data_IF_104436094726
#
_entry.id   IF_104436094726
#
_cell.length_a   1.000
_cell.length_b   1.000
_cell.length_c   1.000
_cell.angle_alpha   90.00
_cell.angle_beta   90.00
_cell.angle_gamma   90.00
#
_symmetry.space_group_name_H-M   'P 1'
#
loop_
_entity.id
_entity.type
_entity.pdbx_description
1 polymer ?
#
# COMPACT_ATOMS: atom_id res chain seq x y z
N UNK A 1 25.68 83.26 23.66
CA UNK A 1 24.63 82.37 22.86
C UNK A 1 25.32 81.18 21.81
N UNK A 2 25.80 80.50 22.07
CA UNK A 2 26.09 79.35 20.99
C UNK A 2 25.42 77.91 21.14
N UNK A 3 24.19 77.42 20.70
CA UNK A 3 23.69 76.54 20.83
C UNK A 3 24.23 75.37 20.53
N UNK A 4 24.42 74.32 21.33
CA UNK A 4 25.23 73.15 20.40
C UNK A 4 23.76 72.49 20.63
N UNK A 5 24.21 71.88 19.06
CA UNK A 5 22.76 71.21 18.33
C UNK A 5 22.66 69.87 18.49
N UNK A 6 21.96 69.08 19.43
CA UNK A 6 21.21 67.46 20.19
C UNK A 6 22.39 66.76 18.49
N UNK A 7 23.23 65.89 18.74
CA UNK A 7 23.42 64.52 18.04
C UNK A 7 22.53 63.61 18.08
N UNK A 8 21.77 63.10 16.79
CA UNK A 8 21.01 61.95 17.13
C UNK A 8 21.30 60.55 17.22
N UNK A 9 20.97 59.68 17.62
CA UNK A 9 21.33 58.49 18.16
C UNK A 9 21.52 57.78 16.85
N UNK A 10 22.99 57.01 16.80
CA UNK A 10 23.28 56.23 15.84
C UNK A 10 22.22 54.78 15.17
N UNK A 11 21.86 55.00 14.98
CA UNK A 11 20.55 53.62 14.08
C UNK A 11 21.09 52.04 15.13
N UNK A 12 22.44 51.54 15.07
CA UNK A 12 23.10 51.07 15.95
C UNK A 12 22.66 50.49 17.32
N UNK A 13 22.62 52.28 17.83
CA UNK A 13 22.45 51.76 19.46
C UNK A 13 20.42 51.62 19.82
N UNK A 14 19.76 51.91 18.52
CA UNK A 14 18.80 52.15 18.56
C UNK A 14 18.39 50.54 18.21
N UNK A 15 18.47 49.81 17.29
CA UNK A 15 18.55 48.37 17.12
C UNK A 15 18.50 47.15 18.62
N UNK A 16 20.03 47.85 18.73
CA UNK A 16 20.31 46.39 19.98
C UNK A 16 19.69 47.19 21.54
N UNK A 17 19.12 48.24 21.68
CA UNK A 17 17.88 48.27 22.54
C UNK A 17 16.72 47.49 22.51
N UNK A 18 15.80 47.89 20.97
CA UNK A 18 14.96 47.30 20.80
C UNK A 18 14.77 45.65 20.61
N UNK A 19 16.05 45.25 20.48
CA UNK A 19 16.02 43.70 21.18
C UNK A 19 15.90 43.12 21.96
N UNK A 20 17.26 43.95 23.11
CA UNK A 20 16.78 43.36 24.27
C UNK A 20 15.78 43.82 24.68
N UNK A 21 14.96 44.44 24.43
CA UNK A 21 13.63 45.10 24.96
C UNK A 21 12.51 44.09 24.55
N UNK A 22 12.98 43.04 23.49
CA UNK A 22 11.97 42.11 23.18
C UNK A 22 12.45 40.95 23.78
N UNK A 23 13.51 40.62 23.75
CA UNK A 23 13.66 39.36 24.50
C UNK A 23 13.27 39.70 26.19
N UNK A 24 13.66 40.34 26.52
CA UNK A 24 12.98 40.82 28.26
C UNK A 24 11.37 40.36 28.02
N UNK A 25 10.71 40.85 27.27
CA UNK A 25 9.33 40.61 26.81
C UNK A 25 8.68 39.38 26.74
N UNK A 26 9.55 38.39 25.99
CA UNK A 26 9.29 37.31 25.50
C UNK A 26 9.52 36.39 26.47
N UNK A 27 10.41 36.53 27.18
CA UNK A 27 10.70 35.65 28.15
C UNK A 27 10.22 35.83 29.42
N UNK A 28 9.70 37.21 30.05
CA UNK A 28 8.56 37.38 30.69
C UNK A 28 6.82 36.43 30.22
N UNK A 29 6.49 36.51 29.44
CA UNK A 29 5.89 35.78 28.89
C UNK A 29 5.85 34.22 28.63
N UNK A 30 6.78 34.22 28.15
CA UNK A 30 6.98 32.81 28.61
C UNK A 30 6.84 31.87 30.29
N UNK A 31 7.22 32.79 30.60
CA UNK A 31 7.36 32.20 32.28
C UNK A 31 5.87 32.58 33.28
N UNK A 32 5.41 33.23 32.26
CA UNK A 32 4.10 33.58 32.93
C UNK A 32 2.98 32.43 32.39
N UNK A 33 3.11 32.25 31.56
CA UNK A 33 2.21 31.29 30.74
C UNK A 33 2.55 29.48 31.19
N UNK A 34 3.50 29.42 31.20
CA UNK A 34 4.49 28.50 32.13
C UNK A 34 3.65 27.74 33.41
N UNK A 35 4.08 29.15 34.48
CA UNK A 35 3.78 29.23 35.68
C UNK A 35 2.31 29.03 36.34
N UNK A 36 1.38 29.76 35.29
CA UNK A 36 0.13 29.10 35.40
C UNK A 36 -0.21 27.54 35.26
N UNK A 37 0.23 27.11 33.87
CA UNK A 37 0.23 25.69 33.67
C UNK A 37 0.26 24.97 35.19
N UNK A 38 1.94 25.08 35.10
CA UNK A 38 2.37 24.53 36.86
C UNK A 38 1.23 24.36 38.17
N UNK A 39 1.04 25.75 38.30
CA UNK A 39 0.07 26.61 39.57
C UNK A 39 -1.58 25.78 39.24
N UNK A 40 -2.20 25.97 38.09
CA UNK A 40 -4.02 25.37 38.22
C UNK A 40 -3.61 24.09 37.38
N UNK A 41 -2.79 23.23 36.70
CA UNK A 41 -2.65 22.02 35.99
C UNK A 41 -3.59 20.90 37.37
N UNK A 42 -4.39 20.57 37.30
CA UNK A 42 -5.14 19.33 37.96
C UNK A 42 -4.50 18.03 37.27
N UNK A 43 -3.97 17.16 37.71
CA UNK A 43 -3.20 15.75 37.03
C UNK A 43 -4.64 14.98 36.60
N UNK A 44 -5.78 15.24 37.01
CA UNK A 44 -7.18 14.76 37.14
C UNK A 44 -8.30 15.01 35.96
N UNK A 45 -7.86 15.79 35.54
CA UNK A 45 -8.36 16.28 34.05
C UNK A 45 -7.26 16.36 32.58
N UNK A 46 -6.24 15.25 33.16
CA UNK A 46 -5.67 14.72 31.64
C UNK A 46 -6.36 13.33 31.29
N UNK A 47 -6.29 13.80 30.18
CA UNK A 47 -7.28 12.79 29.61
C UNK A 47 -6.11 10.93 29.56
N UNK A 48 -7.11 10.31 29.79
CA UNK A 48 -6.92 8.94 30.31
C UNK A 48 -5.57 8.45 28.88
N UNK A 49 -4.61 8.16 30.35
CA UNK A 49 -3.48 7.60 29.40
C UNK A 49 -3.85 6.08 28.79
N UNK A 50 -4.50 5.69 27.34
CA UNK A 50 -4.46 4.55 26.88
C UNK A 50 -3.35 3.74 26.19
N UNK A 51 -3.28 2.12 26.47
CA UNK A 51 -1.78 1.38 26.50
C UNK A 51 -2.52 0.76 24.68
N UNK A 52 -1.51 0.94 23.76
CA UNK A 52 -1.63 0.45 22.39
C UNK A 52 -0.41 -0.66 22.67
N UNK A 53 -0.95 -2.30 23.06
CA UNK A 53 -0.18 -3.24 22.90
C UNK A 53 0.54 -3.69 21.69
N UNK A 54 2.04 -3.74 21.49
CA UNK A 54 2.71 -4.04 19.84
C UNK A 54 3.19 -5.41 19.92
N UNK A 55 2.46 -5.70 20.89
CA UNK A 55 2.68 -7.75 20.74
C UNK A 55 1.50 -7.71 22.33
N UNK A 56 1.51 -9.31 22.10
CA UNK A 56 0.04 -9.56 22.79
C UNK A 56 0.67 -9.64 24.22
N UNK A 57 -0.21 -9.69 25.42
CA UNK A 57 -0.24 -9.95 26.34
C UNK A 57 0.01 -11.00 26.91
N UNK A 58 1.07 -11.96 27.34
CA UNK A 58 1.55 -12.92 27.77
C UNK A 58 0.22 -13.97 28.15
N UNK A 59 -0.62 -14.90 27.64
CA UNK A 59 -1.60 -15.35 28.32
C UNK A 59 -0.90 -16.30 29.04
N UNK A 60 -1.32 -17.07 29.76
CA UNK A 60 -1.01 -18.27 31.14
C UNK A 60 -0.54 -19.22 30.56
N UNK A 61 -0.80 -19.91 29.37
CA UNK A 61 0.24 -20.89 28.41
C UNK A 61 1.20 -20.55 27.91
N UNK A 62 2.59 -20.86 28.89
CA UNK A 62 3.33 -20.85 28.23
C UNK A 62 3.62 -22.02 27.93
N UNK A 63 4.25 -22.63 26.28
CA UNK A 63 5.09 -23.41 26.45
C UNK A 63 6.31 -23.38 27.39
N UNK A 64 6.48 -24.70 27.98
CA UNK A 64 7.52 -24.87 28.91
C UNK A 64 9.15 -25.43 28.20
N UNK A 65 9.97 -24.16 28.60
CA UNK A 65 11.03 -24.47 27.63
C UNK A 65 11.93 -25.84 28.06
N UNK A 66 11.82 -27.16 27.66
CA UNK A 66 12.90 -27.97 28.27
C UNK A 66 14.14 -27.85 28.66
N UNK A 67 14.57 -27.23 29.36
CA UNK A 67 15.60 -27.22 30.00
C UNK A 67 16.43 -28.33 30.03
N UNK A 68 17.21 -28.79 29.03
CA UNK A 68 17.78 -30.40 29.07
C UNK A 68 18.79 -30.39 30.05
N UNK A 69 18.20 -29.79 31.39
CA UNK A 69 19.12 -30.42 32.39
C UNK A 69 18.21 -30.17 33.69
N UNK A 70 17.37 -31.37 33.84
CA UNK A 70 17.04 -31.75 34.96
C UNK A 70 17.30 -33.37 35.35
N UNK A 71 18.13 -33.32 36.56
CA UNK A 71 18.54 -34.40 37.08
C UNK A 71 18.87 -34.05 38.74
N UNK A 72 18.07 -34.91 39.44
CA UNK A 72 17.58 -35.80 40.45
C UNK A 72 17.76 -34.59 41.69
N UNK A 73 16.80 -34.57 42.38
CA UNK A 73 16.39 -34.33 43.87
C UNK A 73 16.84 -35.60 44.55
N UNK A 74 17.85 -35.98 45.61
CA UNK A 74 18.09 -37.05 46.27
C UNK A 74 19.42 -36.60 47.25
N UNK A 75 19.57 -36.87 47.90
CA UNK A 75 20.43 -36.64 49.10
C UNK A 75 21.60 -36.71 48.92
N UNK A 76 22.57 -35.70 49.23
CA UNK A 76 23.76 -35.73 50.38
C UNK A 76 24.13 -35.34 51.30
N UNK A 77 25.03 -35.80 51.93
CA UNK A 77 24.89 -35.41 53.47
C UNK A 77 26.57 -34.39 53.76
N UNK A 78 26.57 -33.41 54.94
CA UNK A 78 27.95 -32.72 54.67
C UNK A 78 28.94 -33.03 54.79
N UNK A 79 30.01 -32.57 54.08
CA UNK A 79 31.85 -33.19 54.92
C UNK A 79 31.66 -31.90 55.09
N UNK A 80 32.51 -31.14 56.27
CA UNK A 80 33.18 -30.51 56.60
C UNK A 80 35.11 -30.63 56.34
N UNK A 81 35.40 -29.11 56.18
CA UNK A 81 36.90 -28.81 55.99
C UNK A 81 37.59 -28.66 55.18
N UNK A 82 38.92 -27.29 55.07
CA UNK A 82 38.95 -26.53 55.85
C UNK A 82 39.63 -25.10 55.24
N UNK A 83 39.59 -24.17 56.26
CA UNK A 83 40.24 -23.18 56.10
C UNK A 83 41.60 -23.44 55.70
N UNK A 84 42.73 -22.40 54.68
CA UNK A 84 43.74 -21.54 55.61
C UNK A 84 44.01 -20.84 54.08
N UNK A 85 44.45 -19.68 53.64
CA UNK A 85 44.80 -18.17 54.32
C UNK A 85 45.40 -16.96 53.82
N UNK A 86 44.92 -16.06 54.21
CA UNK A 86 45.08 -14.69 53.77
C UNK A 86 46.98 -14.15 53.85
N UNK A 87 47.94 -13.83 52.16
CA UNK A 87 48.29 -13.02 52.70
C UNK A 87 48.51 -11.89 51.55
N UNK A 88 48.18 -10.70 51.36
CA UNK A 88 49.17 -9.67 50.64
C UNK A 88 49.42 -9.08 50.07
N UNK A 89 49.66 -8.12 49.13
CA UNK A 89 50.34 -7.45 47.90
C UNK A 89 49.91 -6.72 47.27
N UNK A 90 50.27 -5.82 47.67
CA UNK A 90 50.36 -4.41 46.63
C UNK A 90 50.85 -4.19 45.55
N UNK A 91 50.39 -3.88 44.52
CA UNK A 91 51.14 -2.56 43.38
C UNK A 91 50.15 -2.12 42.69
N UNK A 92 50.93 -0.82 42.78
CA UNK A 92 49.95 0.01 41.52
C UNK A 92 50.46 -0.43 40.46
N UNK A 93 49.88 -0.22 39.23
CA UNK A 93 49.84 0.35 37.75
C UNK A 93 48.62 0.84 36.96
N UNK A 94 48.36 1.95 36.50
CA UNK A 94 47.71 2.66 35.67
C UNK A 94 47.57 2.07 34.17
N UNK A 95 46.15 2.19 33.58
CA UNK A 95 45.36 1.84 32.33
C UNK A 95 44.66 1.85 31.78
N UNK A 96 43.87 3.04 31.78
CA UNK A 96 42.75 3.53 30.97
C UNK A 96 42.54 2.84 29.68
N UNK A 97 41.45 1.68 29.16
CA UNK A 97 41.44 1.59 28.27
C UNK A 97 39.36 1.72 28.03
N UNK A 98 39.21 2.80 28.14
CA UNK A 98 37.69 2.73 27.36
C UNK A 98 37.38 2.73 26.20
N UNK A 99 36.91 1.31 25.86
CA UNK A 99 36.04 0.80 24.45
C UNK A 99 35.16 1.54 24.85
N UNK A 100 34.57 1.67 22.90
CA UNK A 100 32.77 2.47 22.97
C UNK A 100 32.06 1.47 23.58
N UNK A 101 31.59 1.78 25.02
CA UNK A 101 30.12 1.16 24.98
C UNK A 101 29.11 2.13 24.92
N UNK A 102 27.87 1.56 24.45
CA UNK A 102 26.95 2.73 24.08
C UNK A 102 25.85 3.51 25.17
N UNK A 103 26.62 3.19 26.51
CA UNK A 103 25.98 3.67 27.81
C UNK A 103 24.56 3.03 27.98
N UNK A 104 24.10 2.05 27.27
CA UNK A 104 22.61 1.13 27.66
C UNK A 104 22.82 0.09 28.57
N UNK A 105 22.27 0.70 29.48
CA UNK A 105 21.82 -0.47 30.44
C UNK A 105 20.83 -0.75 30.50
N UNK A 106 20.40 -2.36 30.46
CA UNK A 106 19.35 -3.08 29.91
C UNK A 106 18.92 -3.48 31.80
N UNK A 107 18.25 -2.19 31.93
CA UNK A 107 17.41 -2.77 33.34
C UNK A 107 15.82 -2.45 33.13
N UNK A 108 15.37 -3.83 33.43
CA UNK A 108 13.84 -4.01 33.09
C UNK A 108 12.92 -4.33 32.47
N UNK A 109 12.43 -5.51 31.94
CA UNK A 109 11.15 -5.30 30.95
C UNK A 109 10.26 -4.34 30.69
N UNK A 110 10.26 -3.31 29.69
CA UNK A 110 9.67 -2.36 29.06
C UNK A 110 9.94 -1.97 27.53
N UNK A 111 9.27 -1.87 26.80
CA UNK A 111 9.95 -1.89 25.43
C UNK A 111 9.47 -0.17 25.61
N UNK A 112 10.00 0.84 24.60
CA UNK A 112 10.19 2.45 24.46
C UNK A 112 8.56 2.70 24.26
N UNK A 113 7.61 3.59 25.23
CA UNK A 113 6.60 3.86 25.15
C UNK A 113 6.71 5.45 24.21
N UNK A 114 5.71 5.53 22.59
CA UNK A 114 5.44 6.75 22.32
C UNK A 114 4.51 7.14 22.85
N UNK A 115 4.33 8.46 23.50
CA UNK A 115 2.92 9.15 23.89
C UNK A 115 1.96 9.79 22.61
N UNK A 116 1.02 9.53 22.51
CA UNK A 116 0.07 10.31 22.02
C UNK A 116 -1.06 11.14 22.47
N UNK A 117 -1.42 12.04 22.64
CA UNK A 117 -2.53 12.97 22.90
C UNK A 117 -3.36 12.98 22.17
N UNK A 118 -4.88 12.38 22.58
CA UNK A 118 -6.37 12.72 21.65
C UNK A 118 -7.44 12.47 23.02
N UNK A 119 -8.60 13.43 22.12
CA UNK A 119 -9.74 13.71 22.84
C UNK A 119 -10.85 12.63 22.60
N UNK A 120 -11.86 12.51 23.58
CA UNK A 120 -12.69 11.49 23.58
C UNK A 120 -13.79 11.65 22.28
N UNK A 121 -14.26 10.92 21.59
CA UNK A 121 -15.47 10.69 20.49
C UNK A 121 -15.79 10.39 19.29
N UNK A 122 -14.75 8.87 19.36
CA UNK A 122 -14.75 7.95 17.69
C UNK A 122 -13.74 7.06 18.33
N UNK A 123 -14.06 5.53 18.00
CA UNK A 123 -13.09 4.65 18.13
C UNK A 123 -12.15 4.81 18.08
N UNK A 124 -11.07 5.10 18.26
CA UNK A 124 -9.77 5.66 17.71
C UNK A 124 -8.73 4.62 17.15
N UNK A 125 -8.85 4.59 15.60
CA UNK A 125 -7.89 3.28 15.09
C UNK A 125 -6.90 4.37 15.10
N UNK A 126 -5.64 3.70 15.48
CA UNK A 126 -4.06 4.33 15.48
C UNK A 126 -3.85 3.20 14.21
N UNK A 127 -2.80 4.17 13.46
CA UNK A 127 -2.48 3.39 12.00
C UNK A 127 -0.74 3.08 12.41
N UNK A 128 -0.95 2.43 12.43
CA UNK A 128 1.15 1.48 12.47
C UNK A 128 1.26 0.60 10.90
N UNK A 129 2.01 1.62 10.39
CA UNK A 129 2.51 0.66 9.19
C UNK A 129 1.56 0.39 8.18
N UNK A 130 0.41 1.66 7.87
CA UNK A 130 -0.18 1.51 6.72
C UNK A 130 -2.07 0.78 7.43
N UNK A 131 -1.83 0.09 8.75
CA UNK A 131 -2.56 -1.04 9.51
C UNK A 131 -3.24 -0.03 10.61
N UNK A 132 -4.61 0.22 10.17
CA UNK A 132 -5.19 0.63 11.05
C UNK A 132 -5.77 0.05 12.06
N UNK A 133 -5.45 -0.18 13.51
CA UNK A 133 -5.64 -0.80 14.77
C UNK A 133 -6.98 0.05 15.66
N UNK A 134 -7.44 -0.70 15.82
CA UNK A 134 -8.71 -0.23 16.98
C UNK A 134 -8.29 -0.51 18.40
N UNK A 135 -9.02 0.28 19.38
CA UNK A 135 -8.48 -0.29 20.89
C UNK A 135 -9.03 -1.11 21.23
N UNK A 136 -8.09 -2.07 21.93
CA UNK A 136 -8.30 -3.37 22.26
C UNK A 136 -7.99 -4.50 21.47
N UNK A 137 -7.71 -4.29 20.22
CA UNK A 137 -7.29 -5.20 18.84
C UNK A 137 -5.12 -5.38 19.22
N UNK A 138 -4.59 -6.58 18.89
CA UNK A 138 -3.13 -5.61 18.92
C UNK A 138 -2.87 -6.18 17.34
N UNK A 139 -1.80 -5.41 17.21
CA UNK A 139 -1.06 -5.37 15.52
C UNK A 139 -1.08 -6.39 14.68
N UNK A 140 -0.61 -7.69 15.58
CA UNK A 140 -0.56 -8.79 14.80
C UNK A 140 -1.99 -9.62 14.33
N UNK A 141 -3.11 -9.71 15.50
CA UNK A 141 -4.20 -10.05 15.12
C UNK A 141 -5.07 -9.30 14.11
N UNK A 142 -4.81 -8.35 14.09
CA UNK A 142 -5.13 -7.41 12.67
C UNK A 142 -4.59 -7.79 11.64
N UNK A 143 -3.40 -7.47 11.89
CA UNK A 143 -2.51 -7.84 10.71
C UNK A 143 -3.13 -9.32 9.75
N UNK A 144 -3.44 -10.41 10.58
CA UNK A 144 -3.60 -11.89 10.26
C UNK A 144 -4.66 -11.98 9.58
N UNK A 145 -5.49 -11.08 10.43
CA UNK A 145 -7.04 -10.85 9.53
C UNK A 145 -7.12 -10.38 8.11
N UNK A 146 -5.79 -9.40 8.33
CA UNK A 146 -6.28 -9.02 6.76
C UNK A 146 -5.17 -9.65 5.90
N UNK A 147 -4.48 -10.82 5.93
CA UNK A 147 -3.15 -11.35 5.28
C UNK A 147 -4.56 -12.26 4.38
N UNK A 148 -3.62 -12.36 3.04
CA UNK A 148 -4.08 -12.96 1.64
C UNK A 148 -3.22 -14.27 1.63
N UNK A 149 -4.02 -15.04 1.17
CA UNK A 149 -3.78 -16.51 0.78
C UNK A 149 -2.32 -16.83 0.54
N UNK A 150 -1.65 -17.39 0.67
CA UNK A 150 -0.33 -17.68 0.10
C UNK A 150 -0.20 -18.16 -0.79
N UNK A 151 0.49 -17.68 -1.84
CA UNK A 151 0.70 -17.97 -3.12
C UNK A 151 1.96 -19.09 -3.41
N UNK A 152 2.12 -20.09 -4.16
CA UNK A 152 1.09 -20.75 -4.68
C UNK A 152 0.28 -20.94 -4.21
N UNK A 153 -1.53 -20.74 -5.23
CA UNK A 153 -2.44 -21.85 -4.73
C UNK A 153 -2.75 -23.10 -5.95
N UNK A 154 -2.65 -24.33 -5.49
CA UNK A 154 -2.49 -25.07 -6.30
C UNK A 154 -3.24 -25.90 -7.33
N UNK A 155 -4.46 -25.19 -6.56
CA UNK A 155 -5.37 -25.52 -7.60
C UNK A 155 -5.60 -24.66 -9.06
N UNK A 156 -5.14 -23.27 -8.86
CA UNK A 156 -4.97 -22.29 -9.93
C UNK A 156 -3.94 -21.86 -10.74
N UNK A 157 -2.77 -22.87 -10.78
CA UNK A 157 -1.08 -23.20 -10.80
C UNK A 157 -0.55 -24.36 -11.06
N UNK A 158 -0.09 -24.32 -12.34
CA UNK A 158 0.76 -25.19 -13.03
C UNK A 158 1.82 -24.84 -13.53
N UNK A 159 2.80 -26.19 -12.86
CA UNK A 159 4.26 -25.88 -13.14
C UNK A 159 4.83 -26.55 -14.75
N UNK A 160 5.37 -25.60 -15.08
CA UNK A 160 5.98 -25.63 -16.46
C UNK A 160 7.40 -25.52 -16.65
N UNK A 161 7.58 -25.83 -17.80
CA UNK A 161 9.65 -25.48 -18.80
C UNK A 161 10.55 -23.78 -17.68
N UNK A 162 8.99 -22.87 -17.91
CA UNK A 162 8.80 -21.80 -17.65
C UNK A 162 9.41 -21.19 -16.41
N UNK A 163 8.81 -22.26 -15.31
CA UNK A 163 7.97 -22.04 -14.15
C UNK A 163 6.29 -22.16 -13.88
N UNK A 164 6.39 -21.47 -12.65
CA UNK A 164 4.86 -21.51 -12.79
C UNK A 164 3.74 -20.64 -13.28
N UNK A 165 2.80 -21.20 -14.11
CA UNK A 165 1.80 -21.08 -14.80
C UNK A 165 0.56 -20.38 -14.07
N UNK A 166 -0.51 -19.36 -14.24
CA UNK A 166 -1.62 -19.62 -13.81
C UNK A 166 -2.54 -20.21 -15.24
N UNK A 167 -3.24 -21.03 -13.88
CA UNK A 167 -4.27 -22.53 -14.98
C UNK A 167 -6.11 -21.86 -13.94
N UNK A 168 -6.80 -22.25 -15.29
CA UNK A 168 -8.36 -22.19 -14.58
C UNK A 168 -8.04 -23.60 -13.81
N UNK A 169 -8.51 -23.92 -12.50
CA UNK A 169 -8.85 -25.31 -11.86
C UNK A 169 -10.08 -26.36 -12.35
N UNK A 170 -9.66 -27.54 -12.22
CA UNK A 170 -10.82 -28.17 -12.82
C UNK A 170 -12.23 -28.06 -12.22
N UNK A 171 -12.06 -27.71 -11.41
CA UNK A 171 -13.59 -27.29 -10.76
C UNK A 171 -14.04 -25.41 -11.03
N UNK A 172 -13.47 -25.17 -11.94
CA UNK A 172 -13.48 -23.72 -12.61
C UNK A 172 -13.10 -22.19 -11.99
N UNK A 173 -12.41 -22.72 -10.87
CA UNK A 173 -11.94 -21.59 -10.30
C UNK A 173 -10.76 -20.94 -10.66
N UNK A 174 -11.07 -19.73 -10.98
CA UNK A 174 -9.66 -18.80 -11.67
C UNK A 174 -8.63 -18.29 -10.88
N UNK A 175 -7.56 -18.17 -11.20
CA UNK A 175 -6.85 -16.98 -10.54
C UNK A 175 -6.95 -15.73 -10.04
N UNK A 176 -7.65 -15.38 -10.71
CA UNK A 176 -8.15 -13.69 -10.82
C UNK A 176 -9.54 -13.96 -10.04
N UNK A 177 -10.21 -15.12 -9.35
CA UNK A 177 -11.11 -15.02 -8.33
C UNK A 177 -9.99 -15.73 -7.06
N UNK A 178 -9.36 -16.64 -6.91
CA UNK A 178 -8.42 -17.09 -5.90
C UNK A 178 -7.43 -15.91 -5.61
N UNK A 179 -6.81 -15.25 -6.35
CA UNK A 179 -6.14 -13.91 -5.87
C UNK A 179 -6.71 -13.23 -5.56
N UNK A 180 -7.81 -12.47 -5.56
CA UNK A 180 -8.14 -11.17 -5.76
C UNK A 180 -8.65 -11.08 -3.87
N UNK A 181 -8.78 -9.95 -3.50
CA UNK A 181 -8.78 -9.70 -2.37
C UNK A 181 -10.46 -9.47 -2.01
N UNK A 182 -10.97 -10.04 -1.04
CA UNK A 182 -11.91 -10.20 -0.17
C UNK A 182 -12.66 -8.60 -0.47
N UNK A 183 -13.66 -8.29 -0.56
CA UNK A 183 -14.19 -7.18 -0.57
C UNK A 183 -15.77 -7.27 -0.65
N UNK A 184 -16.11 -6.40 0.56
CA UNK A 184 -17.77 -6.21 0.90
C UNK A 184 -18.26 -4.64 1.05
N UNK A 185 -19.68 -4.54 0.47
CA UNK A 185 -19.81 -3.16 0.04
C UNK A 185 -21.51 -3.13 0.89
N UNK A 186 -21.83 -3.46 1.93
CA UNK A 186 -23.43 -3.36 2.56
C UNK A 186 -23.98 -2.28 2.26
N UNK A 187 -23.20 -0.69 2.46
CA UNK A 187 -23.73 0.11 2.23
C UNK A 187 -24.18 0.83 1.08
N UNK A 188 -23.63 -0.11 0.27
CA UNK A 188 -23.72 0.47 -1.19
C UNK A 188 -22.74 1.53 -2.02
N UNK A 189 -21.94 1.68 -1.47
CA UNK A 189 -21.40 3.42 -0.85
C UNK A 189 -20.74 3.35 -1.93
N UNK A 190 -20.56 4.81 -3.09
CA UNK A 190 -19.74 4.76 -3.76
C UNK A 190 -18.38 4.50 -3.84
N UNK A 191 -17.68 4.02 -5.23
CA UNK A 191 -16.29 2.92 -4.84
C UNK A 191 -15.17 3.65 -5.76
N UNK A 192 -13.99 4.12 -4.69
CA UNK A 192 -12.99 4.18 -5.78
C UNK A 192 -11.69 3.06 -5.00
N UNK A 193 -10.89 2.40 -6.58
CA UNK A 193 -9.94 1.62 -6.55
C UNK A 193 -8.58 2.56 -7.16
N UNK A 194 -7.11 2.12 -6.25
CA UNK A 194 -6.54 2.93 -6.67
C UNK A 194 -5.34 1.64 -7.27
N UNK A 195 -4.71 1.75 -7.99
CA UNK A 195 -3.78 0.45 -8.30
C UNK A 195 -2.47 1.98 -8.34
N UNK A 196 -1.11 0.85 -7.41
CA UNK A 196 0.50 1.89 -7.40
C UNK A 196 1.43 0.55 -8.18
N UNK A 197 1.86 0.97 -9.23
CA UNK A 197 2.63 0.49 -10.52
C UNK A 197 4.17 0.77 -9.54
N UNK A 198 4.80 0.09 -10.87
CA UNK A 198 6.33 0.16 -10.86
C UNK A 198 7.09 -0.36 -9.65
N UNK A 199 6.48 -1.70 -8.74
CA UNK A 199 6.89 -1.84 -7.98
C UNK A 199 8.24 -2.91 -7.89
N UNK A 200 8.96 -2.94 -6.99
CA UNK A 200 10.03 -3.79 -7.00
C UNK A 200 11.42 -3.33 -7.90
N UNK A 201 11.21 -1.91 -8.43
CA UNK A 201 12.91 -1.42 -9.50
C UNK A 201 13.14 -0.72 -8.34
N UNK A 202 12.69 0.01 -7.37
CA UNK A 202 12.82 0.93 -6.24
C UNK A 202 12.98 -0.09 -5.11
N UNK A 203 13.57 -0.84 -4.20
CA UNK A 203 13.17 -1.98 -3.03
C UNK A 203 12.35 -0.54 -1.57
N UNK A 204 13.00 0.83 -1.97
CA UNK A 204 12.22 1.40 -0.47
C UNK A 204 11.46 2.06 -0.72
N UNK A 205 11.00 2.46 -2.40
CA UNK A 205 9.37 2.82 -2.59
C UNK A 205 8.51 1.68 -2.33
N UNK A 206 8.85 0.08 -3.09
CA UNK A 206 8.18 -0.73 -3.21
C UNK A 206 8.20 -1.23 -1.66
N UNK A 207 8.65 -1.20 -0.47
CA UNK A 207 8.27 -1.55 0.85
C UNK A 207 7.77 -0.68 1.48
N UNK A 208 7.97 1.26 1.14
CA UNK A 208 6.92 1.90 1.82
C UNK A 208 5.75 2.11 1.24
N UNK A 209 5.06 1.35 -0.24
CA UNK A 209 4.17 1.33 -0.67
C UNK A 209 3.20 0.09 0.06
N UNK A 210 3.50 -1.00 0.65
CA UNK A 210 3.54 -2.35 1.13
C UNK A 210 3.16 -1.88 2.45
N UNK A 211 3.88 -1.14 3.26
CA UNK A 211 3.79 -1.15 4.82
C UNK A 211 3.32 0.35 4.55
N UNK A 212 3.22 0.84 4.01
CA UNK A 212 2.18 2.73 4.80
C UNK A 212 0.74 2.72 3.98
N UNK A 213 0.58 1.74 2.97
CA UNK A 213 -1.04 2.42 1.89
C UNK A 213 -1.70 0.78 2.71
N UNK A 214 -2.93 1.30 2.82
CA UNK A 214 -4.13 0.70 3.32
C UNK A 214 -3.77 -0.60 2.23
N UNK A 215 -4.53 -2.14 2.54
CA UNK A 215 -4.51 -3.11 2.03
C UNK A 215 -5.52 -3.20 0.78
N UNK A 216 -6.65 -2.06 1.35
CA UNK A 216 -7.51 -1.90 -0.44
C UNK A 216 -6.85 -1.38 -1.35
N UNK A 217 -5.35 -0.87 -1.32
CA UNK A 217 -4.87 0.10 -2.74
C UNK A 217 -3.78 -1.91 -3.16
N UNK A 218 -4.51 -1.39 -4.57
CA UNK A 218 -3.74 -2.67 -5.21
C UNK A 218 -2.18 -2.64 -6.02
N UNK A 219 -1.67 -3.15 -5.69
CA UNK A 219 0.31 -3.49 -5.67
C UNK A 219 -0.04 -3.79 -7.49
N UNK A 220 0.81 -3.04 -8.29
CA UNK A 220 1.31 -4.06 -9.52
C UNK A 220 3.05 -3.72 -9.57
N UNK A 221 3.12 -4.83 -10.01
CA UNK A 221 5.37 -4.98 -9.70
C UNK A 221 5.59 -5.41 -11.41
N UNK A 222 6.61 -4.85 -11.16
CA UNK A 222 7.32 -4.78 -12.25
C UNK A 222 7.76 -6.39 -12.87
N UNK A 223 8.30 -6.98 -13.83
CA UNK A 223 8.68 -8.42 -14.10
C UNK A 223 9.97 -8.25 -13.75
N UNK A 224 10.40 -7.43 -13.81
CA UNK A 224 11.87 -7.18 -13.65
C UNK A 224 12.73 -7.22 -12.41
N UNK A 225 11.80 -7.07 -11.21
CA UNK A 225 12.15 -6.53 -10.20
C UNK A 225 13.06 -7.83 -9.59
N UNK A 226 13.84 -7.29 -9.02
CA UNK A 226 14.71 -8.63 -8.00
C UNK A 226 13.68 -8.58 -6.94
N UNK A 227 13.77 -10.31 -6.70
CA UNK A 227 12.91 -10.56 -5.43
C UNK A 227 11.86 -10.08 -5.43
N UNK A 228 11.16 -10.62 -7.04
CA UNK A 228 9.66 -10.45 -7.47
C UNK A 228 8.87 -11.30 -6.75
N UNK A 229 8.98 -12.56 -6.29
CA UNK A 229 8.23 -13.11 -6.09
C UNK A 229 8.45 -13.13 -4.07
N UNK A 230 9.15 -12.73 -3.62
CA UNK A 230 9.52 -12.23 -2.32
C UNK A 230 8.88 -10.75 -1.94
N UNK A 231 8.82 -10.03 -2.51
CA UNK A 231 7.61 -8.28 -2.97
C UNK A 231 6.18 -8.88 -2.82
N UNK A 232 6.10 -9.76 -3.67
CA UNK A 232 4.70 -10.06 -3.65
C UNK A 232 4.20 -11.31 -2.29
N UNK A 233 5.07 -12.04 -1.74
CA UNK A 233 4.55 -12.70 -0.84
C UNK A 233 4.21 -11.47 0.36
N UNK A 234 4.99 -10.94 0.81
CA UNK A 234 5.15 -9.73 1.30
C UNK A 234 3.62 -8.64 1.22
N UNK A 235 3.62 -8.39 0.17
CA UNK A 235 2.25 -7.47 -0.21
C UNK A 235 1.20 -8.24 0.33
N UNK A 236 1.01 -9.71 -0.18
CA UNK A 236 -0.12 -10.70 0.31
C UNK A 236 -0.31 -10.74 1.42
N UNK A 237 0.79 -11.23 2.22
CA UNK A 237 0.70 -11.10 3.48
C UNK A 237 0.20 -9.48 4.21
N UNK A 238 0.92 -8.46 4.06
CA UNK A 238 0.05 -6.99 4.31
C UNK A 238 -1.48 -6.88 3.87
N UNK A 239 -2.04 -8.06 3.27
CA UNK A 239 -3.60 -8.15 2.54
C UNK A 239 -3.43 -7.17 1.41
N UNK A 240 -2.72 -6.86 0.48
CA UNK A 240 -2.88 -6.33 -0.66
C UNK A 240 -2.95 -7.14 -1.52
N UNK A 241 -4.04 -6.52 -2.36
CA UNK A 241 -4.46 -7.60 -4.05
C UNK A 241 -3.10 -7.02 -4.98
N UNK A 242 -3.04 -7.95 -6.10
CA UNK A 242 -1.49 -8.04 -6.71
C UNK A 242 -1.91 -8.06 -8.24
N UNK A 243 -1.58 -7.14 -9.06
CA UNK A 243 -0.86 -7.17 -10.32
C UNK A 243 0.37 -7.16 -10.86
N UNK A 244 0.22 -8.07 -11.65
CA UNK A 244 1.73 -8.18 -12.55
C UNK A 244 1.91 -7.26 -13.76
N UNK A 245 2.95 -6.68 -13.93
CA UNK A 245 2.95 -5.41 -14.90
C UNK A 245 3.64 -6.25 -16.55
N UNK A 246 2.62 -6.05 -17.53
CA UNK A 246 3.16 -6.10 -18.83
C UNK A 246 3.64 -5.43 -19.90
N UNK A 247 5.25 -5.27 -20.33
CA UNK A 247 5.51 -4.08 -20.93
C UNK A 247 5.04 -4.65 -22.56
N UNK A 248 4.51 -3.41 -22.95
CA UNK A 248 4.05 -3.37 -24.33
C UNK A 248 4.35 -2.34 -25.26
N UNK A 249 4.08 -2.61 -26.91
CA UNK A 249 5.04 -1.57 -27.34
C UNK A 249 4.37 -0.50 -27.37
N UNK A 250 5.06 0.96 -27.00
CA UNK A 250 4.43 2.06 -27.22
C UNK A 250 4.96 2.94 -28.29
N UNK A 251 4.58 3.85 -29.05
CA UNK A 251 4.56 4.74 -30.34
C UNK A 251 6.61 5.18 -30.29
N UNK A 252 6.94 5.20 -28.92
CA UNK A 252 8.20 5.49 -28.56
C UNK A 252 8.69 5.22 -27.14
N UNK A 253 10.09 4.75 -27.39
CA UNK A 253 9.95 4.18 -25.90
C UNK A 253 10.91 4.91 -24.82
N UNK A 254 11.19 6.24 -25.50
CA UNK A 254 12.01 7.26 -25.32
C UNK A 254 13.41 7.04 -25.01
N UNK A 255 14.17 7.24 -23.67
CA UNK A 255 15.12 6.73 -23.05
C UNK A 255 15.83 5.62 -22.48
N UNK A 256 14.42 4.48 -22.36
CA UNK A 256 14.55 3.34 -21.80
C UNK A 256 14.72 2.64 -22.90
N UNK A 257 15.62 1.22 -22.84
CA UNK A 257 15.42 -0.26 -23.35
C UNK A 257 14.21 -0.96 -23.03
N UNK A 258 13.97 -0.86 -24.24
CA UNK A 258 11.99 -2.38 -24.02
C UNK A 258 12.88 -3.09 -23.27
N UNK A 259 11.83 -3.88 -22.71
CA UNK A 259 12.10 -5.10 -21.93
C UNK A 259 12.33 -6.48 -23.18
N UNK A 260 12.74 -7.05 -22.82
CA UNK A 260 13.03 -8.21 -23.64
C UNK A 260 11.92 -8.96 -24.17
N UNK A 261 11.33 -9.20 -23.35
CA UNK A 261 9.80 -9.96 -23.56
C UNK A 261 8.36 -8.93 -23.88
N UNK A 262 8.97 -7.69 -24.27
CA UNK A 262 7.80 -6.58 -24.54
C UNK A 262 7.21 -7.64 -25.65
N UNK A 263 5.49 -6.98 -25.53
CA UNK A 263 4.23 -7.37 -26.66
C UNK A 263 4.19 -6.31 -27.63
N UNK A 264 4.71 -6.77 -29.16
CA UNK A 264 4.32 -5.78 -30.06
C UNK A 264 3.16 -6.08 -30.92
N UNK A 265 2.75 -5.06 -31.78
CA UNK A 265 1.53 -5.71 -32.14
C UNK A 265 1.77 -6.27 -33.23
N UNK A 266 3.28 -6.07 -33.77
CA UNK A 266 3.37 -7.46 -34.74
C UNK A 266 3.83 -8.19 -34.76
N UNK A 267 3.73 -8.93 -33.60
CA UNK A 267 3.86 -10.32 -33.06
C UNK A 267 3.14 -11.18 -33.55
N UNK A 268 3.47 -12.48 -34.21
CA UNK A 268 2.74 -13.84 -34.47
C UNK A 268 2.08 -14.60 -32.77
N UNK A 269 0.98 -14.83 -33.39
CA UNK A 269 0.40 -15.23 -32.10
C UNK A 269 1.17 -16.38 -31.17
N UNK A 270 2.26 -16.68 -31.80
CA UNK A 270 3.22 -17.79 -31.01
C UNK A 270 4.18 -16.93 -30.17
N UNK A 271 4.63 -15.96 -30.87
CA UNK A 271 5.54 -14.79 -29.98
C UNK A 271 4.76 -14.32 -29.14
N UNK A 272 3.63 -14.03 -29.11
CA UNK A 272 2.79 -13.01 -28.22
C UNK A 272 2.67 -13.85 -26.63
N UNK A 273 2.35 -14.97 -27.79
CA UNK A 273 1.83 -16.13 -26.13
C UNK A 273 3.44 -16.66 -25.55
N UNK A 274 4.11 -17.04 -26.22
CA UNK A 274 5.81 -17.02 -25.65
C UNK A 274 6.26 -15.79 -24.64
N UNK A 275 6.04 -15.14 -25.18
CA UNK A 275 6.46 -13.41 -24.01
C UNK A 275 5.56 -13.61 -23.44
N UNK A 276 4.66 -14.04 -22.83
CA UNK A 276 3.46 -13.61 -21.90
C UNK A 276 3.54 -14.46 -20.92
N UNK A 277 3.69 -15.98 -21.49
CA UNK A 277 4.06 -16.93 -20.79
C UNK A 277 5.27 -16.81 -19.79
N UNK A 278 6.01 -16.67 -20.32
CA UNK A 278 7.33 -16.14 -19.83
C UNK A 278 7.40 -14.89 -18.85
N UNK A 279 6.21 -13.92 -19.00
CA UNK A 279 5.98 -12.67 -18.10
C UNK A 279 5.45 -13.49 -16.71
N UNK A 280 4.57 -14.51 -17.20
CA UNK A 280 3.42 -14.52 -16.00
C UNK A 280 4.47 -15.70 -15.23
N UNK A 281 5.21 -16.44 -15.70
CA UNK A 281 6.29 -17.46 -15.42
C UNK A 281 7.33 -16.88 -13.63
N UNK A 282 7.11 -15.46 -13.84
CA UNK A 282 7.99 -15.14 -13.04
C UNK A 282 7.73 -14.96 -11.63
N UNK A 283 6.31 -15.07 -11.41
CA UNK A 283 6.21 -14.81 -9.99
C UNK A 283 4.59 -15.71 -10.22
N UNK A 284 3.99 -15.98 -8.82
CA UNK A 284 2.38 -16.24 -8.53
C UNK A 284 1.67 -15.41 -7.90
N UNK A 285 0.60 -15.42 -7.42
CA UNK A 285 -0.16 -14.83 -6.67
C UNK A 285 -0.56 -13.01 -6.89
N UNK A 286 -0.68 -13.01 -7.97
CA UNK A 286 -1.26 -11.80 -8.23
C UNK A 286 -2.77 -12.14 -9.16
N UNK A 287 -3.93 -11.66 -9.06
CA UNK A 287 -5.65 -11.85 -10.01
C UNK A 287 -5.16 -11.58 -10.93
N UNK A 288 -4.43 -10.60 -11.43
CA UNK A 288 -4.76 -10.25 -13.40
C UNK A 288 -2.91 -9.45 -13.70
N UNK A 289 -3.49 -8.87 -14.77
CA UNK A 289 -2.11 -8.04 -15.28
C UNK A 289 -2.50 -6.64 -15.40
N UNK A 290 -1.64 -5.78 -15.57
CA UNK A 290 -2.15 -4.46 -16.07
C UNK A 290 -0.97 -4.15 -17.02
N UNK A 291 -1.16 -2.95 -18.40
CA UNK A 291 -0.25 -3.11 -19.46
C UNK A 291 0.79 -1.98 -18.82
N UNK A 292 1.92 -2.11 -18.98
CA UNK A 292 3.08 -1.03 -18.50
C UNK A 292 3.55 -0.63 -19.96
N UNK A 293 3.50 0.92 -20.32
CA UNK A 293 2.96 1.28 -21.84
C UNK A 293 1.49 1.11 -22.23
N UNK A 294 2.56 0.49 -23.55
CA UNK A 294 1.24 -0.07 -24.78
C UNK A 294 0.47 1.10 -25.84
N UNK A 295 1.25 2.05 -25.92
CA UNK A 295 -0.06 3.02 -26.90
C UNK A 295 -0.16 2.65 -28.17
N UNK A 296 1.11 2.38 -28.57
CA UNK A 296 0.88 1.53 -30.09
C UNK A 296 0.46 0.04 -30.02
N UNK A 297 0.67 -0.42 -29.00
CA UNK A 297 -0.30 -2.17 -29.11
C UNK A 297 -1.23 -2.23 -28.53
N UNK A 298 -1.96 -1.15 -28.38
CA UNK A 298 -3.51 -0.71 -27.91
C UNK A 298 -4.51 -0.77 -29.26
N UNK A 299 -3.28 -0.09 -30.36
CA UNK A 299 -4.05 0.33 -31.67
C UNK A 299 -4.29 -1.03 -32.05
N UNK A 300 -3.48 -2.25 -32.16
CA UNK A 300 -3.70 -3.13 -33.27
C UNK A 300 -4.73 -4.20 -32.25
N UNK A 301 -5.96 -4.30 -33.26
CA UNK A 301 -7.19 -4.60 -32.78
C UNK A 301 -7.10 -6.56 -32.64
N UNK A 302 -6.11 -6.86 -33.73
CA UNK A 302 -5.89 -8.62 -33.43
C UNK A 302 -4.59 -9.29 -32.52
N UNK A 303 -3.57 -7.61 -32.13
CA UNK A 303 -3.11 -8.35 -30.95
C UNK A 303 -3.84 -8.04 -29.45
N UNK A 304 -4.58 -7.21 -29.54
CA UNK A 304 -5.34 -7.02 -28.20
C UNK A 304 -6.34 -8.24 -28.02
N UNK A 305 -7.07 -8.48 -29.26
CA UNK A 305 -7.80 -9.43 -29.11
C UNK A 305 -6.80 -11.21 -28.69
N UNK A 306 -6.06 -11.27 -29.42
CA UNK A 306 -5.20 -12.41 -29.19
C UNK A 306 -4.77 -12.64 -27.61
N UNK A 307 -4.19 -11.07 -27.06
CA UNK A 307 -3.67 -11.33 -25.72
C UNK A 307 -4.73 -11.32 -24.80
N UNK A 308 -6.14 -10.89 -25.11
CA UNK A 308 -7.47 -11.22 -24.02
C UNK A 308 -7.21 -12.43 -24.08
N UNK A 309 -7.82 -13.15 -25.13
CA UNK A 309 -7.93 -15.18 -25.41
C UNK A 309 -7.47 -15.76 -24.86
N UNK A 310 -6.01 -14.90 -24.65
CA UNK A 310 -4.63 -15.72 -24.06
C UNK A 310 -4.91 -15.43 -22.23
N UNK A 311 -5.35 -14.39 -21.90
CA UNK A 311 -5.21 -14.09 -20.31
C UNK A 311 -6.88 -14.62 -20.26
N UNK A 312 -7.55 -14.55 -20.80
CA UNK A 312 -9.30 -15.51 -20.49
C UNK A 312 -8.84 -16.76 -20.34
N UNK A 313 -7.98 -17.35 -21.40
CA UNK A 313 -7.66 -18.91 -21.41
C UNK A 313 -7.06 -19.64 -19.80
N UNK A 314 -6.62 -18.27 -19.27
CA UNK A 314 -5.24 -18.43 -18.02
C UNK A 314 -6.17 -17.95 -16.77
N UNK A 315 -7.44 -17.60 -16.76
CA UNK A 315 -8.69 -16.93 -15.93
C UNK A 315 -8.09 -15.73 -15.36
N UNK A 316 -7.19 -15.48 -16.00
CA UNK A 316 -6.29 -13.81 -15.03
C UNK A 316 -7.35 -12.39 -15.47
N UNK A 317 -7.60 -11.53 -14.90
CA UNK A 317 -8.29 -10.33 -14.94
C UNK A 317 -7.17 -9.42 -16.13
N UNK A 318 -7.32 -8.41 -16.59
CA UNK A 318 -6.91 -7.56 -17.01
C UNK A 318 -7.61 -5.77 -16.92
N UNK A 319 -6.57 -5.35 -16.10
CA UNK A 319 -6.22 -3.76 -15.68
C UNK A 319 -5.90 -2.67 -16.85
N UNK A 320 -6.48 -1.99 -17.74
CA UNK A 320 -6.28 -0.93 -18.08
C UNK A 320 -5.39 0.10 -17.30
N UNK A 321 -4.59 0.85 -17.44
CA UNK A 321 -3.61 2.15 -16.66
C UNK A 321 -4.84 3.16 -17.17
N UNK A 322 -5.19 3.24 -17.93
CA UNK A 322 -6.15 4.75 -18.31
C UNK A 322 -5.34 5.41 -19.07
N UNK A 323 -3.59 4.87 -19.62
CA UNK A 323 -2.79 5.90 -19.80
C UNK A 323 -3.09 5.86 -21.81
N UNK A 324 -4.09 5.30 -22.51
CA UNK A 324 -3.85 4.91 -23.46
C UNK A 324 -5.42 5.46 -24.28
N UNK A 325 -5.20 6.76 -24.92
CA UNK A 325 -5.87 7.17 -25.49
C UNK A 325 -6.54 6.66 -26.76
N UNK A 326 -6.45 5.67 -27.27
CA UNK A 326 -6.66 5.28 -28.60
C UNK A 326 -6.65 3.72 -27.73
N UNK A 327 -7.73 3.10 -27.46
CA UNK A 327 -7.80 1.43 -26.95
C UNK A 327 -8.40 0.55 -27.63
N UNK A 328 -8.57 -0.50 -27.88
CA UNK A 328 -9.32 -1.02 -28.53
C UNK A 328 -9.26 -2.57 -27.50
N UNK A 329 -8.87 -2.63 -26.37
CA UNK A 329 -8.99 -3.57 -24.88
C UNK A 329 -10.02 -3.97 -24.86
N UNK A 330 -11.13 -2.68 -24.53
CA UNK A 330 -12.43 -2.61 -24.55
C UNK A 330 -13.21 -3.36 -25.35
N UNK A 331 -13.18 -3.51 -26.78
CA UNK A 331 -13.95 -4.21 -27.55
C UNK A 331 -13.03 -5.73 -27.76
N UNK A 332 -11.73 -5.77 -27.69
CA UNK A 332 -11.41 -7.64 -27.30
C UNK A 332 -11.85 -8.03 -26.20
N UNK A 333 -11.95 -7.44 -25.08
CA UNK A 333 -12.40 -7.69 -23.58
C UNK A 333 -13.69 -8.35 -23.77
N UNK A 334 -14.73 -7.43 -24.80
CA UNK A 334 -16.40 -7.40 -24.97
C UNK A 334 -16.26 -8.96 -25.23
N UNK A 335 -15.59 -9.18 -26.59
CA UNK A 335 -15.88 -10.30 -27.52
C UNK A 335 -15.53 -12.19 -26.75
N UNK A 336 -14.13 -11.69 -26.22
CA UNK A 336 -13.57 -12.80 -25.51
C UNK A 336 -13.86 -12.99 -24.18
N UNK A 337 -15.04 -12.60 -23.66
CA UNK A 337 -15.68 -12.31 -21.95
C UNK A 337 -14.52 -12.17 -20.85
N UNK A 338 -13.37 -11.17 -21.74
CA UNK A 338 -12.07 -11.10 -20.13
C UNK A 338 -12.72 -10.52 -19.33
N UNK A 339 -12.13 -10.70 -18.19
CA UNK A 339 -12.24 -10.19 -17.04
C UNK A 339 -12.18 -8.62 -16.89
N UNK A 340 -11.78 -7.26 -16.85
CA UNK A 340 -11.70 -6.33 -17.60
C UNK A 340 -12.01 -4.81 -16.92
N UNK A 341 -11.66 -3.93 -17.28
CA UNK A 341 -11.52 -2.35 -16.34
C UNK A 341 -10.66 -1.72 -17.04
N UNK A 342 -10.96 -0.60 -17.79
CA UNK A 342 -10.07 0.46 -18.09
C UNK A 342 -10.18 1.71 -17.05
N UNK A 343 -8.96 2.21 -16.47
CA UNK A 343 -8.58 3.25 -15.12
C UNK A 343 -9.22 4.44 -16.01
N UNK A 344 -9.62 5.18 -15.05
CA UNK A 344 -10.42 6.59 -15.25
C UNK A 344 -9.02 7.71 -15.59
N UNK A 345 -8.20 7.55 -14.74
CA UNK A 345 -7.26 8.22 -14.69
C UNK A 345 -6.00 7.95 -14.02
N UNK A 346 -4.48 8.13 -15.08
CA UNK A 346 -3.18 8.13 -14.14
C UNK A 346 -3.46 9.57 -12.96
N UNK A 347 -3.32 8.95 -11.98
CA UNK A 347 -3.09 10.08 -10.64
C UNK A 347 -1.99 11.03 -10.85
N UNK A 348 -0.91 10.53 -11.06
CA UNK A 348 0.30 11.20 -10.74
C UNK A 348 1.20 11.03 -12.33
N UNK A 349 0.42 11.12 -13.44
CA UNK A 349 1.46 11.54 -14.75
C UNK A 349 2.12 12.69 -14.43
N UNK A 350 1.82 13.68 -13.82
CA UNK A 350 2.25 14.25 -13.35
C UNK A 350 2.90 14.24 -11.99
N UNK A 351 4.21 13.77 -11.29
CA UNK A 351 4.77 13.59 -10.16
C UNK A 351 4.43 14.54 -8.92
N UNK A 352 3.57 15.28 -9.19
CA UNK A 352 3.47 17.09 -8.42
C UNK A 352 2.43 16.90 -7.30
N UNK A 353 2.46 17.43 -6.06
CA UNK A 353 1.48 17.18 -5.36
C UNK A 353 0.16 17.87 -5.73
N UNK A 354 0.03 19.15 -6.20
CA UNK A 354 -1.43 20.08 -6.89
C UNK A 354 -2.11 19.17 -8.02
N UNK A 355 -1.17 18.66 -8.94
CA UNK A 355 -1.33 17.40 -9.37
C UNK A 355 -2.05 16.49 -8.87
N UNK A 356 -1.67 15.74 -8.73
CA UNK A 356 -2.37 14.28 -7.54
C UNK A 356 -3.49 14.71 -7.20
N UNK A 357 -3.45 15.59 -6.02
CA UNK A 357 -4.79 16.26 -4.91
C UNK A 357 -5.98 16.54 -6.08
N UNK A 358 -5.69 16.95 -7.22
CA UNK A 358 -6.80 17.75 -8.28
C UNK A 358 -7.28 15.98 -8.95
N UNK A 359 -6.65 15.01 -9.17
CA UNK A 359 -6.66 14.02 -9.47
C UNK A 359 -7.47 12.87 -8.97
N UNK A 360 -6.81 13.21 -7.74
CA UNK A 360 -7.76 12.63 -7.03
C UNK A 360 -9.46 13.16 -6.38
N UNK A 361 -9.27 14.22 -6.62
CA UNK A 361 -11.25 14.67 -6.28
C UNK A 361 -11.53 14.53 -7.59
N UNK A 362 -11.40 14.61 -8.40
CA UNK A 362 -11.40 14.58 -10.22
C UNK A 362 -12.54 12.64 -9.96
N UNK A 363 -11.52 11.76 -9.41
CA UNK A 363 -11.68 10.24 -9.20
C UNK A 363 -12.57 10.43 -8.01
N UNK A 364 -12.61 10.85 -7.12
CA UNK A 364 -13.69 11.09 -6.20
C UNK A 364 -15.44 11.30 -6.49
N UNK A 365 -15.42 12.84 -7.71
CA UNK A 365 -16.28 13.04 -8.46
C UNK A 365 -17.19 11.87 -9.49
N UNK A 366 -16.02 11.48 -10.11
CA UNK A 366 -16.50 10.22 -10.88
C UNK A 366 -16.84 9.51 -10.01
N UNK A 367 -16.48 8.95 -8.78
CA UNK A 367 -17.07 7.75 -8.05
C UNK A 367 -18.40 8.07 -7.31
N UNK A 368 -18.76 9.37 -6.80
CA UNK A 368 -20.05 9.83 -6.88
C UNK A 368 -20.90 9.87 -7.82
N UNK A 369 -20.78 9.65 -9.01
CA UNK A 369 -21.36 9.87 -10.19
C UNK A 369 -21.88 8.91 -10.69
N UNK A 370 -20.55 8.13 -11.01
CA UNK A 370 -21.05 6.81 -11.49
C UNK A 370 -20.82 5.46 -10.87
N UNK A 371 -20.69 5.50 -9.16
CA UNK A 371 -20.78 4.53 -8.20
C UNK A 371 -19.24 4.15 -8.22
N UNK A 372 -18.74 3.69 -8.89
CA UNK A 372 -17.06 3.54 -9.18
C UNK A 372 -16.16 3.93 -9.72
N UNK A 373 -14.86 4.33 -9.32
CA UNK A 373 -13.89 5.42 -10.21
C UNK A 373 -12.58 4.40 -9.93
N UNK A 374 -11.72 4.19 -10.78
CA UNK A 374 -10.48 3.45 -10.59
C UNK A 374 -9.34 4.79 -10.92
N UNK A 375 -7.96 4.79 -10.18
CA UNK A 375 -7.24 5.67 -10.49
C UNK A 375 -6.09 4.44 -10.76
N UNK A 376 -5.12 5.00 -11.12
CA UNK A 376 -3.32 4.47 -11.43
C UNK A 376 -2.18 5.35 -11.02
N UNK A 377 -1.15 4.50 -10.48
CA UNK A 377 -0.16 5.85 -10.42
C UNK A 377 1.05 4.55 -10.39
N UNK A 378 2.54 5.52 -10.08
CA UNK A 378 3.66 4.57 -9.68
C UNK A 378 3.97 5.00 -8.02
N UNK A 379 4.82 4.08 -7.62
CA UNK A 379 5.23 4.10 -6.53
C UNK A 379 6.46 5.93 -6.25
N UNK A 380 6.12 6.66 -6.69
CA UNK A 380 6.79 7.97 -6.12
C UNK A 380 6.55 8.64 -4.31
N UNK A 381 7.64 8.68 -3.71
CA UNK A 381 7.59 8.78 -2.65
C UNK A 381 6.17 10.16 -2.62
N UNK A 382 5.87 11.34 -2.89
CA UNK A 382 4.92 11.90 -2.90
C UNK A 382 3.61 11.38 -3.21
N UNK A 383 3.71 10.61 -4.42
CA UNK A 383 2.46 9.83 -4.64
C UNK A 383 1.84 8.96 -3.42
N UNK A 384 2.87 8.13 -2.84
CA UNK A 384 3.07 7.44 -1.60
C UNK A 384 1.65 8.57 -0.39
N UNK A 385 3.05 9.73 -0.15
CA UNK A 385 2.21 10.19 0.91
C UNK A 385 0.92 10.77 0.80
N UNK A 386 0.28 11.22 -0.20
CA UNK A 386 -0.79 12.04 -0.88
C UNK A 386 -1.36 10.50 -0.54
N UNK A 387 -1.65 9.75 -1.21
CA UNK A 387 -2.66 8.37 -1.26
C UNK A 387 -2.79 8.33 0.38
N UNK A 388 -1.67 7.94 1.22
CA UNK A 388 -2.01 7.49 2.44
C UNK A 388 -2.46 8.61 3.49
N UNK A 389 -2.87 9.69 3.43
CA UNK A 389 -3.49 10.99 3.40
C UNK A 389 -4.79 10.96 3.51
N UNK A 390 -4.69 10.68 2.14
CA UNK A 390 -6.21 10.68 0.79
C UNK A 390 -6.94 9.51 1.53
N UNK A 391 -6.41 8.49 1.23
CA UNK A 391 -7.02 7.07 1.85
C UNK A 391 -8.26 7.02 3.23
N UNK A 392 -6.76 7.54 4.14
CA UNK A 392 -7.60 7.81 5.52
C UNK A 392 -8.76 8.91 5.81
N UNK A 393 -9.03 9.66 4.46
CA UNK A 393 -10.31 10.50 4.81
C UNK A 393 -11.62 10.08 3.78
N UNK A 394 -11.61 9.02 3.07
CA UNK A 394 -12.57 8.61 2.34
C UNK A 394 -13.80 8.18 2.64
N UNK A 395 -13.40 7.71 3.89
CA UNK A 395 -14.79 7.38 4.97
C UNK A 395 -15.43 8.63 5.23
N UNK A 396 -14.96 9.48 5.62
CA UNK A 396 -15.78 10.83 6.33
C UNK A 396 -16.38 11.53 4.90
N UNK A 397 -15.98 11.15 4.29
CA UNK A 397 -16.41 11.33 2.59
C UNK A 397 -18.00 9.98 1.72
N UNK A 398 -17.82 9.81 2.99
CA UNK A 398 -19.21 8.44 2.13
C UNK A 398 -18.48 7.36 1.33
N UNK A 399 -16.76 7.49 0.71
CA UNK A 399 -16.80 6.79 -0.16
C UNK A 399 -16.04 5.43 0.16
N UNK A 400 -16.15 4.03 -0.27
CA UNK A 400 -15.47 2.97 -0.18
C UNK A 400 -14.00 2.67 -0.88
N UNK A 401 -12.75 2.70 0.00
CA UNK A 401 -11.89 2.02 -0.55
C UNK A 401 -11.85 0.56 -1.02
N UNK A 402 -12.15 0.02 -2.52
CA UNK A 402 -12.33 -0.96 -2.61
C UNK A 402 -11.06 -1.50 -3.56
N UNK A 403 -10.52 -2.98 -3.15
CA UNK A 403 -9.45 -3.09 -4.40
C UNK A 403 -10.29 -3.40 -5.59
N UNK A 404 -9.32 -3.50 -6.79
CA UNK A 404 -9.85 -3.07 -8.24
C UNK A 404 -10.19 -4.74 -8.84
N UNK A 405 -10.05 -6.06 -7.79
CA UNK A 405 -11.28 -6.73 -8.65
C UNK A 405 -12.35 -6.52 -8.59
N UNK A 406 -12.70 -5.61 -7.17
CA UNK A 406 -13.69 -5.24 -7.03
C UNK A 406 -14.76 -4.46 -8.39
N UNK A 407 -13.55 -3.72 -8.88
CA UNK A 407 -14.04 -2.81 -9.81
C UNK A 407 -14.31 -3.55 -11.78
N UNK A 408 -13.24 -4.67 -11.57
CA UNK A 408 -13.39 -5.01 -12.91
C UNK A 408 -14.50 -6.44 -12.96
N UNK A 409 -15.15 -6.21 -14.57
CA UNK A 409 -16.12 -6.91 -14.74
C UNK A 409 -16.20 -7.76 -15.86
N UNK A 410 -16.82 -9.38 -16.78
CA UNK A 410 -16.91 -9.31 -17.65
C UNK A 410 -17.87 -8.78 -18.39
N UNK A 411 -17.27 -8.19 -19.32
CA UNK A 411 -18.35 -7.08 -20.04
C UNK A 411 -18.94 -8.43 -20.87
N UNK A 412 -20.08 -8.73 -20.97
CA UNK A 412 -21.11 -9.33 -21.88
C UNK A 412 -21.67 -8.71 -22.98
N UNK A 413 -21.56 -8.82 -24.22
CA UNK A 413 -21.85 -7.96 -25.55
C UNK A 413 -23.53 -8.24 -24.93
N UNK A 414 -24.25 -7.42 -24.90
CA UNK A 414 -25.62 -7.54 -25.16
C UNK A 414 -26.04 -7.55 -26.41
N UNK A 415 -27.09 -8.61 -26.80
CA UNK A 415 -27.43 -8.82 -28.59
C UNK A 415 -28.08 -7.58 -28.60
N UNK A 416 -28.52 -6.37 -29.44
CA UNK A 416 -29.14 -5.72 -29.49
C UNK A 416 -30.41 -6.22 -29.36
N UNK A 417 -31.06 -5.96 -28.80
CA UNK A 417 -32.84 -6.12 -29.16
C UNK A 417 -33.41 -5.53 -30.10
N UNK A 418 -33.14 -5.83 -31.66
CA UNK A 418 -33.46 -5.31 -32.52
C UNK A 418 -35.00 -5.76 -32.59
N UNK A 419 -35.54 -4.10 -31.99
CA UNK A 419 -37.37 -4.09 -32.22
C UNK A 419 -37.62 -4.08 -33.53
N UNK A 420 -38.18 -5.34 -33.74
CA UNK A 420 -38.77 -5.08 -34.96
C UNK A 420 -39.94 -4.71 -35.17
N UNK A 421 -40.39 -3.22 -35.08
CA UNK A 421 -41.61 -2.53 -35.20
C UNK A 421 -42.31 -3.51 -36.42
N UNK A 422 -43.45 -3.84 -36.33
CA UNK A 422 -44.40 -4.41 -36.68
C UNK A 422 -44.66 -3.53 -38.09
N UNK A 423 -44.60 -4.42 -39.42
CA UNK A 423 -44.99 -3.87 -40.71
C UNK A 423 -46.28 -4.08 -40.55
N UNK A 424 -47.41 -3.09 -40.40
CA UNK A 424 -48.29 -3.66 -40.51
C UNK A 424 -49.18 -3.08 -41.90
N UNK A 425 -49.35 -4.77 -42.24
CA UNK A 425 -49.94 -5.22 -43.65
C UNK A 425 -51.18 -4.35 -43.61
N UNK A 426 -50.80 -3.51 -44.41
CA UNK A 426 -51.97 -2.37 -45.53
C UNK A 426 -53.52 -3.71 -46.15
N UNK A 427 -54.26 -4.13 -45.78
CA UNK A 427 -55.61 -4.23 -46.02
C UNK A 427 -55.94 -3.64 -46.88
N UNK A 428 -56.06 -3.40 -48.57
CA UNK A 428 -57.17 -3.05 -49.42
C UNK A 428 -58.42 -3.32 -48.80
N UNK A 429 -59.39 -2.38 -49.42
CA UNK A 429 -60.74 -2.61 -49.59
C UNK A 429 -61.51 -1.35 -48.95
N UNK A 430 -61.45 -0.24 -50.12
CA UNK A 430 -63.05 -0.01 -49.93
C UNK A 430 -62.92 1.04 -51.67
N UNK A 431 -63.81 0.15 -52.32
CA UNK A 431 -65.00 0.57 -53.40
C UNK A 431 -65.81 2.34 -53.58
N UNK A 432 -65.13 2.67 -54.91
CA UNK A 432 -66.77 3.77 -55.06
C UNK A 432 -66.31 5.04 -56.06
N UNK A 433 -66.60 4.69 -57.09
CA UNK A 433 -66.67 5.92 -58.40
C UNK A 433 -65.92 5.72 -59.57
#
# INVERSE_FOLDING_TARGET
MSNRAARDPSPFRSGVAHTALSFLAFSALALSVGGIIHVTGDASEASPARQIALFEPAGPDRPRLKTRFASSDGDMRPIVTASASETDGTSDDSGDESGPSLGVSYSGDSAPVVKASASAGDAETVRINGVSVSAGRSWQETRELKSLSRAPISAVTERTSLGYLPKIADDGRTPAGAYARPFANPENRPTVSIVVGGLGINWRHTQSAIEELPPEVTLSFAPTARNLQGWIDQARAAGHEVLLEVPMEPYEFGRERPHPQTLYGSHSESQLTSNLNYLMSRATGYFGVINYQGSKFATEAEATAQLAGLLKARGIAFVEDGSLSRSTFPDAASETGLRFRTANTPIDARPDGEDIETKLLELEALAMEDGSALGTGFAYPITIDILKAWTARLDEKGIALAPVSAATRTIKSETPVIDTAGIDTAQGGQTGG
#
